data_IF_704960093250
#
_entry.id   IF_704960093250
#
_cell.length_a   1.000
_cell.length_b   1.000
_cell.length_c   1.000
_cell.angle_alpha   90.00
_cell.angle_beta   90.00
_cell.angle_gamma   90.00
#
_symmetry.space_group_name_H-M   'P 1'
#
loop_
_entity.id
_entity.type
_entity.pdbx_description
1 polymer ?
#
# COMPACT_ATOMS: atom_id res chain seq x y z
N UNK A 1 26.83 -0.56 -9.57
CA UNK A 1 25.53 -1.63 -9.79
C UNK A 1 24.60 -1.48 -8.96
N UNK A 2 22.98 -0.59 -8.57
CA UNK A 2 22.35 -1.22 -7.66
C UNK A 2 21.60 -2.55 -7.89
N UNK A 3 21.46 -2.81 -6.31
CA UNK A 3 21.28 -4.22 -6.55
C UNK A 3 19.68 -4.03 -6.46
N UNK A 4 19.15 -3.29 -6.45
CA UNK A 4 17.46 -2.84 -6.49
C UNK A 4 16.68 -1.36 -6.75
N UNK A 5 15.64 -0.93 -6.99
CA UNK A 5 15.31 0.28 -7.10
C UNK A 5 13.94 -0.07 -6.15
N UNK A 6 14.55 1.39 -5.14
CA UNK A 6 13.13 1.39 -4.16
C UNK A 6 12.80 2.68 -4.10
N UNK A 7 11.21 3.27 -4.52
CA UNK A 7 10.68 4.13 -4.82
C UNK A 7 9.75 4.69 -3.72
N UNK A 8 9.47 5.44 -3.62
CA UNK A 8 8.87 6.28 -2.22
C UNK A 8 7.44 7.40 -3.27
N UNK A 9 7.06 7.32 -2.53
CA UNK A 9 5.59 8.00 -3.12
C UNK A 9 4.93 8.44 -2.19
N UNK A 10 4.52 10.14 -2.10
CA UNK A 10 3.57 10.59 -1.47
C UNK A 10 2.07 11.18 -2.14
N UNK A 11 0.71 10.52 -1.37
CA UNK A 11 -0.18 10.09 -2.86
C UNK A 11 -1.39 10.94 -2.62
N UNK A 12 -1.77 12.34 -2.93
CA UNK A 12 -2.58 12.97 -1.86
C UNK A 12 -4.13 13.08 -3.13
N UNK A 13 -5.29 12.55 -2.06
CA UNK A 13 -6.49 12.31 -2.81
C UNK A 13 -7.40 13.20 -2.57
N UNK A 14 -8.27 13.51 -3.66
CA UNK A 14 -9.42 14.75 -3.31
C UNK A 14 -10.47 14.19 -2.73
N UNK A 15 -11.80 14.82 -2.35
CA UNK A 15 -12.87 14.40 -2.02
C UNK A 15 -13.70 13.60 -2.31
N UNK A 16 -13.69 13.33 -3.49
CA UNK A 16 -14.38 12.42 -4.32
C UNK A 16 -13.66 10.72 -4.60
N UNK A 17 -12.46 10.85 -3.67
CA UNK A 17 -11.36 9.23 -3.72
C UNK A 17 -10.75 8.90 -2.51
N UNK A 18 -11.12 10.07 -1.58
CA UNK A 18 -10.39 9.50 -0.54
C UNK A 18 -10.96 8.39 0.77
N UNK A 19 -12.22 8.03 0.33
CA UNK A 19 -13.15 6.93 1.16
C UNK A 19 -11.98 5.89 0.85
N UNK A 20 -11.25 5.50 -0.23
CA UNK A 20 -10.09 4.32 0.32
C UNK A 20 -8.74 4.40 1.06
N UNK A 21 -8.75 5.50 1.79
CA UNK A 21 -7.85 5.70 2.77
C UNK A 21 -8.38 4.80 3.64
N UNK A 22 -9.61 5.47 4.22
CA UNK A 22 -10.06 4.64 5.46
C UNK A 22 -10.26 3.29 6.08
N UNK A 23 -10.35 2.41 4.92
CA UNK A 23 -10.88 0.90 4.82
C UNK A 23 -9.76 0.37 4.52
N UNK A 24 -9.22 -1.05 5.32
CA UNK A 24 -8.46 -2.49 4.58
C UNK A 24 -8.85 -2.51 3.25
N UNK A 25 -10.50 -2.65 3.40
CA UNK A 25 -10.61 -2.81 1.33
C UNK A 25 -10.36 -1.32 0.92
N UNK A 26 -10.10 -1.57 -0.01
CA UNK A 26 -9.25 -2.93 -1.37
C UNK A 26 -7.86 -2.92 -1.16
N UNK A 27 -7.24 -2.67 -0.04
CA UNK A 27 -5.54 -2.49 -0.88
C UNK A 27 -4.94 -3.34 -0.92
N UNK A 28 -5.42 -4.55 0.18
CA UNK A 28 -4.87 -6.13 -0.36
C UNK A 28 -5.19 -6.39 -1.35
N UNK A 29 -5.91 -6.06 -2.54
CA UNK A 29 -6.05 -6.32 -3.41
C UNK A 29 -5.69 -5.33 -4.56
N UNK A 30 -5.36 -3.99 -4.34
CA UNK A 30 -4.65 -3.24 -4.85
C UNK A 30 -2.77 -3.44 -4.87
N UNK A 31 -2.26 -3.93 -3.62
CA UNK A 31 -1.20 -4.21 -3.56
C UNK A 31 -0.64 -5.53 -4.27
N UNK A 32 -1.76 -6.58 -4.22
CA UNK A 32 -1.45 -7.58 -5.18
C UNK A 32 -1.45 -7.20 -6.29
N UNK A 33 -2.65 -6.89 -6.92
CA UNK A 33 -2.08 -6.26 -8.51
C UNK A 33 -1.19 -5.61 -8.80
N UNK A 34 -0.80 -4.45 -7.98
CA UNK A 34 1.01 -4.08 -8.22
C UNK A 34 1.77 -5.19 -8.46
N UNK A 35 2.14 -6.19 -7.54
CA UNK A 35 2.96 -7.07 -7.06
C UNK A 35 3.36 -7.65 -8.43
N UNK A 36 2.16 -8.46 -8.82
CA UNK A 36 1.77 -9.46 -9.83
C UNK A 36 2.30 -8.52 -11.28
N UNK A 37 1.74 -7.12 -11.52
CA UNK A 37 2.07 -6.80 -12.69
C UNK A 37 3.56 -6.03 -12.80
N UNK A 38 4.14 -5.87 -11.74
CA UNK A 38 5.51 -5.50 -11.51
C UNK A 38 6.25 -7.34 -11.46
N UNK A 39 5.90 -8.21 -12.09
CA UNK A 39 6.72 -9.44 -11.97
C UNK A 39 7.39 -10.15 -10.77
N UNK A 40 6.75 -9.27 -9.33
CA UNK A 40 7.23 -9.69 -8.16
C UNK A 40 6.75 -10.68 -7.46
N UNK A 41 7.46 -11.69 -7.04
CA UNK A 41 7.16 -12.63 -6.36
C UNK A 41 6.47 -12.66 -5.18
N UNK A 42 5.84 -12.85 -4.57
CA UNK A 42 4.95 -12.60 -2.98
C UNK A 42 5.11 -13.91 -2.31
N UNK A 43 5.91 -13.21 -1.15
CA UNK A 43 6.10 -14.54 -0.11
C UNK A 43 4.72 -14.69 1.33
N UNK A 44 4.07 -13.13 1.18
CA UNK A 44 3.42 -13.30 2.32
C UNK A 44 2.71 -11.81 2.59
N UNK A 45 2.09 -11.43 3.30
CA UNK A 45 1.34 -10.31 3.37
C UNK A 45 0.58 -9.78 5.14
N UNK A 46 0.68 -8.91 5.05
CA UNK A 46 0.34 -8.26 6.34
C UNK A 46 -0.39 -7.00 6.20
N UNK A 47 -1.63 -7.10 6.75
CA UNK A 47 -2.84 -5.63 6.90
C UNK A 47 -3.40 -5.28 8.29
N UNK A 48 -3.13 -3.74 8.73
CA UNK A 48 -3.53 -3.39 9.55
C UNK A 48 -4.38 -2.24 9.79
N UNK A 49 -5.88 -2.86 10.22
CA UNK A 49 -6.98 -1.22 9.91
C UNK A 49 -6.35 -0.68 11.35
N UNK A 50 -6.32 0.62 11.52
CA UNK A 50 -6.14 1.49 12.60
C UNK A 50 -8.23 1.89 12.53
N UNK A 51 -8.39 2.43 14.06
CA UNK A 51 -9.03 3.04 14.31
C UNK A 51 -9.15 4.59 14.66
N UNK A 52 -10.19 5.44 14.28
CA UNK A 52 -11.36 5.04 13.92
C UNK A 52 -11.43 4.69 12.24
N UNK A 53 -10.30 4.82 11.97
CA UNK A 53 -9.77 4.76 10.32
C UNK A 53 -8.49 4.93 9.69
N UNK A 54 -7.97 4.83 8.76
CA UNK A 54 -6.28 4.46 8.52
C UNK A 54 -5.78 3.12 8.14
N UNK A 55 -4.83 2.78 7.77
CA UNK A 55 -4.38 1.65 6.79
C UNK A 55 -2.93 1.45 6.84
N UNK A 56 -2.55 0.44 7.61
CA UNK A 56 -1.03 0.04 7.00
C UNK A 56 -1.13 -1.48 6.69
N UNK A 57 -0.36 -1.36 5.47
CA UNK A 57 -0.22 -2.49 4.94
C UNK A 57 1.04 -2.69 4.07
N UNK A 58 1.28 -4.22 4.11
CA UNK A 58 2.54 -4.55 3.39
C UNK A 58 2.84 -5.54 2.64
N UNK A 59 3.03 -6.14 1.69
CA UNK A 59 3.49 -7.07 0.85
C UNK A 59 5.57 -7.39 0.95
N UNK A 60 5.76 -8.57 1.14
CA UNK A 60 7.03 -9.29 1.62
C UNK A 60 7.26 -9.80 0.61
N UNK A 61 8.22 -9.62 -0.29
CA UNK A 61 8.14 -10.06 -1.83
C UNK A 61 9.76 -10.71 -1.28
N UNK A 62 10.07 -12.09 -2.62
CA UNK A 62 10.99 -12.78 -2.76
C UNK A 62 12.79 -12.19 -2.47
N UNK A 63 12.51 -10.40 -2.87
CA UNK A 63 14.35 -9.98 -2.32
C UNK A 63 14.02 -8.46 -2.13
N UNK A 64 12.46 -8.27 -1.65
CA UNK A 64 11.81 -6.58 -1.37
C UNK A 64 11.23 -6.74 -0.64
N UNK A 65 9.84 -5.21 -0.45
CA UNK A 65 8.50 -5.35 -0.18
C UNK A 65 7.54 -4.19 -1.00
N UNK A 66 6.72 -4.31 -1.08
CA UNK A 66 5.94 -3.09 -1.08
C UNK A 66 5.07 -2.62 -0.10
N UNK A 67 4.95 -1.17 0.56
CA UNK A 67 4.12 -0.67 1.70
C UNK A 67 3.42 0.70 1.41
N UNK A 68 2.17 0.31 1.83
CA UNK A 68 1.20 1.34 2.43
C UNK A 68 0.92 1.91 3.62
N UNK A 69 0.58 2.98 3.84
CA UNK A 69 0.08 4.00 5.07
C UNK A 69 -0.48 4.90 4.58
N UNK A 70 -1.61 4.81 5.24
CA UNK A 70 -3.20 5.69 4.93
C UNK A 70 -3.18 6.82 6.33
N UNK A 71 -3.11 7.95 5.69
CA UNK A 71 -3.96 9.47 6.84
C UNK A 71 -5.05 9.72 6.22
N UNK A 72 -6.19 9.53 6.61
CA UNK A 72 -7.29 9.55 5.92
C UNK A 72 -7.53 11.25 6.19
N UNK A 73 -7.27 11.61 7.33
CA UNK A 73 -7.63 13.15 8.04
C UNK A 73 -6.67 14.15 6.69
N UNK A 74 -5.60 13.89 6.45
CA UNK A 74 -4.28 14.10 5.71
C UNK A 74 -4.97 14.05 4.25
N UNK A 75 -5.63 13.16 3.96
CA UNK A 75 -6.13 12.80 2.51
C UNK A 75 -5.25 12.13 1.75
N UNK A 76 -3.90 11.20 2.75
CA UNK A 76 -2.36 10.89 2.28
C UNK A 76 -2.72 9.09 1.83
N UNK A 77 -1.87 8.71 0.90
CA UNK A 77 -1.41 7.50 1.17
C UNK A 77 0.30 7.70 0.76
#
# INVERSE_FOLDING_TARGET
MAIGKHILLDLWFNNDTGDVLDYLTPWPDILTDAALRSGAVIIGQQFHQFQPRGVTGFLLLAESHISVHTWPEEKLA
#
